data_IF_852666065188
#
_entry.id   IF_852666065188
#
_cell.length_a   1.000
_cell.length_b   1.000
_cell.length_c   1.000
_cell.angle_alpha   90.00
_cell.angle_beta   90.00
_cell.angle_gamma   90.00
#
_symmetry.space_group_name_H-M   'P 1'
#
loop_
_entity.id
_entity.type
_entity.pdbx_description
1 polymer ?
#
# COMPACT_ATOMS: atom_id res chain seq x y z
N UNK A 1 2.87 7.22 18.33
CA UNK A 1 3.65 8.09 18.63
C UNK A 1 5.03 7.59 18.11
N UNK A 2 6.31 7.73 19.44
CA UNK A 2 7.78 7.60 18.85
C UNK A 2 7.86 6.63 18.48
N UNK A 3 6.95 5.12 18.69
CA UNK A 3 7.45 4.18 17.96
C UNK A 3 6.98 3.65 16.44
N UNK A 4 5.71 4.22 16.29
CA UNK A 4 5.74 4.11 14.94
C UNK A 4 6.15 4.77 13.52
N UNK A 5 6.71 6.07 14.60
CA UNK A 5 7.59 6.95 13.57
C UNK A 5 8.84 6.16 13.48
N UNK A 6 9.57 5.20 14.53
CA UNK A 6 10.95 4.75 14.19
C UNK A 6 10.39 3.50 13.23
N UNK A 7 9.54 2.70 13.03
CA UNK A 7 8.66 1.77 12.07
C UNK A 7 8.88 2.20 11.02
N UNK A 8 8.53 3.79 10.77
CA UNK A 8 8.26 4.14 9.24
C UNK A 8 9.62 4.48 8.54
N UNK A 9 10.51 5.03 9.71
CA UNK A 9 11.58 5.80 9.20
C UNK A 9 12.50 4.03 8.74
N UNK A 10 12.56 3.07 10.15
CA UNK A 10 13.45 2.25 9.19
C UNK A 10 13.12 1.46 8.02
N UNK A 11 11.95 1.68 7.59
CA UNK A 11 11.83 1.42 6.28
C UNK A 11 12.17 2.40 5.24
N UNK A 12 12.26 3.55 5.26
CA UNK A 12 12.59 4.55 4.15
C UNK A 12 14.26 4.61 4.97
N UNK A 13 14.95 4.08 5.13
CA UNK A 13 16.31 3.77 5.65
C UNK A 13 16.68 2.49 4.98
N UNK A 14 15.72 1.54 4.12
CA UNK A 14 16.54 0.56 3.70
C UNK A 14 16.53 0.40 2.14
N UNK A 15 15.79 2.13 2.16
CA UNK A 15 16.31 2.28 0.30
C UNK A 15 17.91 2.52 -0.10
N UNK A 16 18.38 2.13 -1.16
CA UNK A 16 19.67 1.20 -2.04
C UNK A 16 20.62 0.43 -0.70
N UNK A 17 20.04 0.06 0.54
CA UNK A 17 20.50 -1.06 1.27
C UNK A 17 20.48 -2.56 1.23
N UNK A 18 18.84 -2.64 0.91
CA UNK A 18 18.43 -3.82 1.65
C UNK A 18 17.40 -3.83 1.04
N UNK A 19 16.82 -5.18 0.47
CA UNK A 19 15.47 -5.69 0.17
C UNK A 19 14.31 -5.23 1.14
N UNK A 20 12.93 -4.94 0.85
CA UNK A 20 12.15 -4.94 1.54
C UNK A 20 11.18 -6.31 1.29
N UNK A 21 11.39 -6.79 2.12
CA UNK A 21 10.04 -7.77 1.95
C UNK A 21 8.46 -7.72 2.90
N UNK A 22 7.55 -7.92 1.87
CA UNK A 22 6.29 -7.55 2.14
C UNK A 22 5.41 -8.50 1.79
N UNK A 23 4.81 -8.98 2.76
CA UNK A 23 3.71 -10.23 2.97
C UNK A 23 2.06 -9.83 3.00
N UNK A 24 1.31 -10.56 2.71
CA UNK A 24 0.16 -10.30 3.55
C UNK A 24 -0.04 -11.42 4.34
N UNK A 25 -1.25 -10.76 5.18
CA UNK A 25 -1.85 -11.48 5.74
C UNK A 25 -3.19 -11.06 6.18
N UNK A 26 -4.16 -12.37 6.28
CA UNK A 26 -5.47 -12.76 6.94
C UNK A 26 -6.14 -12.66 7.98
N UNK A 27 -5.54 -13.18 9.13
CA UNK A 27 -5.71 -13.65 10.28
C UNK A 27 -4.31 -13.56 11.51
N UNK A 28 -4.60 -13.56 12.30
CA UNK A 28 -3.69 -13.35 13.47
C UNK A 28 -2.72 -14.69 13.31
N UNK A 29 -2.82 -15.97 13.18
CA UNK A 29 -2.21 -16.98 13.15
C UNK A 29 -1.34 -16.57 11.98
N UNK A 30 -1.35 -16.37 10.71
CA UNK A 30 -1.20 -16.03 9.82
C UNK A 30 -0.16 -14.76 10.26
N UNK A 31 -0.15 -14.01 10.89
CA UNK A 31 0.29 -12.90 10.79
C UNK A 31 1.49 -13.28 11.85
N UNK A 32 1.46 -13.92 12.82
CA UNK A 32 2.35 -14.43 13.82
C UNK A 32 3.09 -15.30 12.97
N UNK A 33 3.13 -16.02 12.16
CA UNK A 33 4.27 -16.71 11.54
C UNK A 33 5.19 -15.98 10.86
N UNK A 34 4.33 -14.94 9.63
CA UNK A 34 5.32 -14.61 8.64
C UNK A 34 6.12 -13.13 9.74
N UNK A 35 5.51 -12.48 10.52
CA UNK A 35 6.14 -11.22 11.64
C UNK A 35 7.78 -11.62 11.39
N UNK A 36 8.23 -12.61 11.67
CA UNK A 36 9.68 -13.12 11.80
C UNK A 36 10.20 -13.22 10.25
N UNK A 37 9.53 -12.63 9.03
CA UNK A 37 10.12 -13.20 8.16
C UNK A 37 10.30 -12.00 6.71
N UNK A 38 9.58 -10.92 7.55
CA UNK A 38 8.95 -9.69 6.86
C UNK A 38 9.25 -8.45 7.26
N UNK A 39 9.75 -7.52 6.85
CA UNK A 39 9.50 -5.95 7.02
C UNK A 39 7.76 -5.63 7.38
N UNK A 40 7.25 -6.07 6.16
CA UNK A 40 5.96 -5.36 6.13
C UNK A 40 4.63 -6.52 6.02
N UNK A 41 3.75 -6.53 6.54
CA UNK A 41 2.76 -6.90 6.93
C UNK A 41 1.53 -5.95 5.88
N UNK A 42 1.08 -6.48 4.95
CA UNK A 42 -0.49 -6.00 4.25
C UNK A 42 -1.49 -6.50 4.69
N UNK A 43 -2.39 -5.87 5.24
CA UNK A 43 -3.58 -6.06 4.95
C UNK A 43 -4.58 -5.68 3.88
N UNK A 44 -5.16 -6.43 2.58
CA UNK A 44 -5.33 -5.96 1.35
C UNK A 44 -7.02 -6.12 1.24
N UNK A 45 -6.90 -5.11 -0.05
CA UNK A 45 -8.33 -5.71 -0.92
C UNK A 45 -8.59 -7.17 -1.07
N UNK A 46 -7.71 -7.53 -1.32
CA UNK A 46 -7.75 -9.62 -1.67
C UNK A 46 -8.29 -10.41 -0.48
N UNK A 47 -8.49 -9.38 0.80
CA UNK A 47 -9.01 -9.86 1.74
C UNK A 47 -10.27 -10.46 1.01
N UNK A 48 -11.22 -10.00 0.43
CA UNK A 48 -12.85 -10.22 0.58
C UNK A 48 -12.51 -11.30 -0.85
N UNK A 49 -11.37 -11.56 -1.76
CA UNK A 49 -11.74 -13.02 -2.81
C UNK A 49 -11.24 -14.42 -1.57
N UNK A 50 -10.38 -14.29 -0.40
CA UNK A 50 -9.76 -15.20 0.23
C UNK A 50 -11.18 -15.21 0.98
N UNK A 51 -11.19 -14.61 2.21
CA UNK A 51 -12.31 -14.90 2.94
C UNK A 51 -13.83 -14.82 2.92
N UNK A 52 -14.15 -14.08 2.10
CA UNK A 52 -15.48 -13.92 1.88
C UNK A 52 -16.24 -14.39 0.53
N UNK A 53 -15.25 -14.86 -0.17
CA UNK A 53 -15.37 -15.29 -1.51
C UNK A 53 -16.30 -14.27 -2.52
N UNK A 54 -15.82 -13.09 -2.49
CA UNK A 54 -16.35 -12.32 -3.15
C UNK A 54 -15.60 -12.09 -4.55
N UNK A 55 -16.61 -11.73 -5.52
CA UNK A 55 -16.27 -11.79 -7.06
C UNK A 55 -15.19 -10.65 -7.32
N UNK A 56 -15.41 -9.66 -6.46
CA UNK A 56 -13.89 -8.58 -6.82
C UNK A 56 -14.12 -7.48 -5.48
N UNK A 57 -12.59 -7.50 -5.87
CA UNK A 57 -12.11 -6.66 -4.53
C UNK A 57 -12.86 -5.52 -4.03
N UNK A 58 -13.59 -4.82 -4.76
CA UNK A 58 -14.18 -3.69 -4.52
C UNK A 58 -15.43 -4.09 -3.78
N UNK A 59 -15.57 -5.39 -2.97
CA UNK A 59 -16.95 -5.82 -2.14
C UNK A 59 -16.45 -5.57 -1.02
N UNK A 60 -15.27 -5.33 -0.64
CA UNK A 60 -14.92 -5.39 0.93
C UNK A 60 -15.37 -4.01 1.19
N UNK A 61 -15.79 -4.03 2.45
CA UNK A 61 -16.06 -2.50 3.41
C UNK A 61 -15.18 -1.80 4.27
N UNK A 62 -14.74 -0.92 4.53
CA UNK A 62 -14.25 -0.18 5.26
C UNK A 62 -14.31 -0.93 6.86
N UNK A 63 -15.52 -1.44 7.01
CA UNK A 63 -15.96 -1.90 8.25
C UNK A 63 -15.00 -3.66 8.45
N UNK A 64 -15.76 -4.21 6.58
CA UNK A 64 -15.13 -5.46 6.79
C UNK A 64 -13.34 -5.46 7.05
N UNK A 65 -12.43 -4.58 6.60
CA UNK A 65 -11.25 -4.44 6.62
C UNK A 65 -10.77 -4.23 7.78
N UNK A 66 -11.34 -3.11 8.70
CA UNK A 66 -11.22 -3.19 10.25
C UNK A 66 -11.30 -4.37 10.66
N UNK A 67 -12.51 -4.76 10.82
CA UNK A 67 -12.28 -6.39 12.07
C UNK A 67 -11.14 -7.13 11.62
N UNK A 68 -11.04 -7.37 10.51
CA UNK A 68 -10.09 -8.38 10.07
C UNK A 68 -8.44 -8.01 10.45
N UNK A 69 -8.19 -6.70 9.70
CA UNK A 69 -7.49 -5.77 10.49
C UNK A 69 -6.62 -5.95 12.12
N UNK A 70 -7.54 -6.01 12.85
CA UNK A 70 -7.65 -5.75 14.20
C UNK A 70 -7.33 -7.32 14.75
N UNK A 71 -7.58 -8.64 13.69
CA UNK A 71 -7.15 -9.77 14.06
C UNK A 71 -5.67 -9.58 13.89
N UNK A 72 -5.34 -9.31 12.45
CA UNK A 72 -3.75 -9.29 12.01
C UNK A 72 -3.05 -8.61 12.95
N UNK A 73 -3.50 -7.80 13.57
CA UNK A 73 -2.48 -6.70 14.37
C UNK A 73 -2.08 -7.57 15.59
N UNK A 74 -2.74 -8.06 16.11
CA UNK A 74 -2.62 -9.09 17.74
C UNK A 74 -1.53 -9.87 17.02
N UNK A 75 -0.96 -10.39 15.79
CA UNK A 75 -0.28 -11.56 15.65
C UNK A 75 1.46 -10.64 15.13
N UNK A 76 1.01 -9.00 14.95
CA UNK A 76 2.14 -8.95 14.60
C UNK A 76 2.63 -7.92 15.50
N UNK A 77 4.06 -8.13 16.04
CA UNK A 77 5.18 -7.68 17.08
C UNK A 77 6.08 -7.21 16.03
N UNK A 78 6.86 -7.42 15.23
CA UNK A 78 8.41 -6.69 15.07
C UNK A 78 7.41 -5.64 13.61
N UNK A 79 6.66 -6.28 12.57
CA UNK A 79 6.58 -5.38 11.44
C UNK A 79 5.81 -4.75 11.34
N UNK A 80 6.41 -3.15 10.22
CA UNK A 80 5.48 -2.63 9.88
C UNK A 80 3.77 -2.75 9.54
N UNK A 81 3.13 -2.27 10.03
CA UNK A 81 1.52 -3.02 9.84
C UNK A 81 1.00 -2.05 8.76
N UNK A 82 0.49 -2.23 7.81
CA UNK A 82 0.23 -1.47 6.74
C UNK A 82 -1.66 -2.01 6.08
N UNK A 83 -2.55 -1.14 6.33
CA UNK A 83 -4.12 -1.81 6.03
C UNK A 83 -4.67 -1.03 4.67
N UNK A 84 -4.44 -1.52 3.67
CA UNK A 84 -5.29 -0.83 2.43
C UNK A 84 -6.45 -0.09 2.98
N UNK A 85 -6.66 0.88 2.13
CA UNK A 85 -8.10 1.81 2.25
C UNK A 85 -9.04 1.34 1.46
N UNK A 86 -10.23 0.56 1.81
CA UNK A 86 -11.54 -0.27 0.82
C UNK A 86 -11.69 1.48 -0.58
N UNK A 87 -11.99 0.49 -1.21
CA UNK A 87 -12.57 1.35 -2.91
C UNK A 87 -13.41 2.30 -2.19
N UNK A 88 -14.01 3.19 -2.63
CA UNK A 88 -14.59 4.32 -1.78
C UNK A 88 -14.72 5.04 -0.88
N UNK A 89 -13.49 4.54 -0.56
CA UNK A 89 -13.43 5.19 1.09
C UNK A 89 -12.43 6.41 1.09
N UNK A 90 -11.79 6.98 0.10
CA UNK A 90 -10.63 8.12 -0.33
C UNK A 90 -11.12 9.09 -1.42
N UNK A 91 -12.60 9.40 -1.90
CA UNK A 91 -12.71 9.81 -2.84
C UNK A 91 -12.54 11.38 -3.07
N UNK A 92 -12.40 11.75 -1.83
CA UNK A 92 -11.96 13.09 -1.11
C UNK A 92 -11.10 13.25 -0.05
N UNK A 93 -10.51 14.55 0.00
CA UNK A 93 -9.52 14.37 1.16
C UNK A 93 -10.77 14.52 2.39
N UNK A 94 -11.63 15.08 2.94
CA UNK A 94 -12.07 15.18 3.96
C UNK A 94 -12.64 13.68 4.40
N UNK A 95 -12.99 13.03 3.15
CA UNK A 95 -13.85 11.49 3.55
C UNK A 95 -12.09 10.92 3.45
N UNK A 96 -11.40 10.99 3.21
CA UNK A 96 -9.95 9.63 2.94
C UNK A 96 -9.50 9.70 4.51
N UNK A 97 -9.69 11.66 5.04
CA UNK A 97 -8.90 11.65 6.53
C UNK A 97 -9.98 10.97 7.27
N UNK A 98 -11.11 11.28 7.51
CA UNK A 98 -12.09 10.89 8.41
C UNK A 98 -11.90 8.86 8.38
N UNK A 99 -11.73 8.51 7.59
CA UNK A 99 -11.64 7.07 7.18
C UNK A 99 -10.24 6.50 7.90
N UNK A 100 -9.03 7.05 6.94
CA UNK A 100 -7.86 6.68 7.43
C UNK A 100 -7.84 7.03 9.14
N UNK A 101 -8.04 8.53 9.80
CA UNK A 101 -7.91 8.19 11.02
C UNK A 101 -8.62 6.83 11.69
N UNK A 102 -9.82 6.68 10.99
CA UNK A 102 -10.56 5.67 11.86
C UNK A 102 -9.71 4.42 11.48
N UNK A 103 -9.48 4.02 10.74
CA UNK A 103 -8.63 3.15 10.64
C UNK A 103 -7.42 2.77 11.54
N UNK A 104 -6.56 3.66 11.73
CA UNK A 104 -5.40 3.58 12.23
C UNK A 104 -6.06 3.95 13.97
N UNK A 105 -7.13 4.09 14.33
CA UNK A 105 -7.25 4.52 15.35
C UNK A 105 -7.98 2.89 16.46
N UNK A 106 -9.03 2.43 15.15
CA UNK A 106 -9.17 0.93 15.75
C UNK A 106 -8.58 0.08 15.05
N UNK A 107 -7.64 -0.21 14.64
CA UNK A 107 -6.49 -1.17 14.02
C UNK A 107 -4.91 -1.46 14.73
N UNK A 108 -5.26 0.32 15.46
CA UNK A 108 -3.44 0.27 15.85
C UNK A 108 -2.25 -0.24 14.35
N UNK A 109 -2.67 -0.11 13.33
CA UNK A 109 -1.48 -0.23 11.93
C UNK A 109 -1.08 0.73 12.39
N UNK A 110 0.54 0.80 11.37
CA UNK A 110 1.20 2.02 11.15
C UNK A 110 0.91 2.87 10.22
N UNK A 111 0.34 2.71 9.03
CA UNK A 111 0.07 3.03 7.99
C UNK A 111 -1.21 2.66 7.01
N UNK A 112 -1.71 3.51 6.33
CA UNK A 112 -2.64 3.21 5.06
C UNK A 112 -1.87 2.98 4.07
N UNK A 113 -2.89 2.05 2.98
CA UNK A 113 -2.08 2.15 1.87
C UNK A 113 -3.29 2.80 1.06
N UNK A 114 -2.87 3.36 -0.16
CA UNK A 114 -4.01 3.91 -1.08
C UNK A 114 -3.38 3.69 -2.66
N UNK A 115 -4.56 3.16 -3.53
CA UNK A 115 -4.16 3.29 -4.62
C UNK A 115 -3.83 4.39 -6.07
N UNK A 116 -3.45 5.05 -6.81
CA UNK A 116 -3.88 6.08 -7.51
C UNK A 116 -2.44 6.63 -7.79
N UNK A 117 -2.60 7.49 -8.72
CA UNK A 117 -1.45 8.93 -8.36
C UNK A 117 -1.98 10.21 -8.63
N UNK A 118 -1.94 10.70 -9.70
CA UNK A 118 -2.37 12.40 -9.96
C UNK A 118 -3.76 12.48 -9.34
N UNK A 119 -4.48 11.53 -9.05
CA UNK A 119 -5.88 12.22 -8.60
C UNK A 119 -6.22 12.00 -7.44
N UNK A 120 -5.41 11.08 -6.53
CA UNK A 120 -4.91 11.21 -5.31
C UNK A 120 -3.98 12.16 -4.38
N UNK A 121 -3.47 13.00 -5.62
CA UNK A 121 -2.44 13.95 -4.87
C UNK A 121 -2.86 14.04 -3.17
N UNK A 122 -3.80 15.31 -3.77
CA UNK A 122 -4.26 16.09 -2.43
C UNK A 122 -5.07 15.38 -1.50
N UNK A 123 -5.54 14.01 -1.63
CA UNK A 123 -5.21 13.64 -0.78
C UNK A 123 -4.32 12.71 0.50
N UNK A 124 -3.43 12.41 -0.33
CA UNK A 124 -2.21 11.63 0.39
C UNK A 124 -1.79 12.75 1.09
N UNK A 125 -1.64 14.24 0.29
CA UNK A 125 -0.88 15.27 0.83
C UNK A 125 -1.44 15.39 2.76
N UNK A 126 -2.72 15.35 2.33
CA UNK A 126 -3.61 15.52 3.77
C UNK A 126 -3.81 15.05 4.78
N UNK A 127 -3.79 13.47 4.08
CA UNK A 127 -2.97 12.37 4.87
C UNK A 127 -1.85 12.76 5.81
N UNK A 128 -0.68 12.73 4.80
CA UNK A 128 1.15 13.05 5.41
C UNK A 128 0.91 13.80 6.48
N UNK A 129 0.11 15.28 6.08
CA UNK A 129 -0.15 16.37 6.68
C UNK A 129 -0.62 16.05 8.50
N UNK A 130 -1.50 15.55 8.47
CA UNK A 130 -2.20 15.06 9.05
C UNK A 130 -1.47 13.85 10.51
N UNK A 131 -0.14 13.23 9.99
CA UNK A 131 0.67 12.49 10.37
C UNK A 131 0.45 11.32 10.57
N UNK A 132 -0.23 10.66 9.25
CA UNK A 132 -1.02 9.48 8.61
C UNK A 132 -0.02 9.18 7.47
N UNK A 133 0.74 8.11 8.35
CA UNK A 133 1.45 7.56 6.98
C UNK A 133 0.94 6.56 5.77
N UNK A 134 1.30 7.24 4.51
CA UNK A 134 0.58 6.44 3.56
C UNK A 134 1.93 5.56 2.53
N UNK A 135 1.74 4.64 2.08
CA UNK A 135 2.36 3.78 1.12
C UNK A 135 1.19 3.86 -0.28
N UNK A 136 1.76 4.56 -1.25
CA UNK A 136 1.14 4.63 -2.22
C UNK A 136 1.15 3.44 -3.37
N UNK A 137 0.47 3.11 -4.59
CA UNK A 137 -0.35 2.10 -5.12
C UNK A 137 0.07 2.01 -6.34
N UNK A 138 0.87 1.96 -7.67
CA UNK A 138 0.76 2.12 -8.47
C UNK A 138 0.89 0.78 -9.49
N UNK A 139 0.47 0.97 -10.67
CA UNK A 139 0.82 -0.24 -11.85
C UNK A 139 -1.09 -0.54 -12.04
N UNK A 140 -0.93 -2.14 -12.06
CA UNK A 140 -2.18 -2.79 -12.60
C UNK A 140 -2.85 -3.14 -10.99
N UNK A 141 -3.72 -2.08 -10.83
CA UNK A 141 -4.08 -1.31 -9.69
C UNK A 141 -6.34 -2.13 -9.71
N UNK A 142 -5.78 -3.33 -8.93
CA UNK A 142 -7.38 -4.10 -8.54
C UNK A 142 -8.70 -3.31 -8.09
N UNK A 143 -8.62 -2.17 -8.16
CA UNK A 143 -10.05 -1.48 -7.46
C UNK A 143 -9.89 -0.95 -8.88
N UNK A 144 -9.37 -0.72 -10.09
CA UNK A 144 -9.57 0.01 -10.93
C UNK A 144 -9.46 -0.49 -12.30
N UNK A 145 -8.46 -1.13 -12.65
CA UNK A 145 -8.21 -2.36 -13.80
C UNK A 145 -8.93 -3.85 -13.78
N UNK A 146 -9.69 -4.12 -14.43
CA UNK A 146 -10.03 -5.50 -14.92
C UNK A 146 -9.27 -6.39 -15.92
N UNK A 147 -8.09 -5.58 -16.42
CA UNK A 147 -7.25 -6.55 -17.46
C UNK A 147 -6.38 -6.83 -16.71
N UNK A 148 -5.71 -8.26 -16.76
CA UNK A 148 -4.37 -8.19 -15.93
C UNK A 148 -3.24 -8.17 -17.02
N UNK A 149 -3.28 -7.44 -17.63
CA UNK A 149 -2.03 -6.87 -18.47
C UNK A 149 -0.83 -6.12 -17.73
N UNK A 150 0.56 -6.61 -17.89
CA UNK A 150 1.65 -5.37 -17.47
C UNK A 150 1.68 -3.90 -17.99
N UNK A 151 1.51 -3.24 -17.24
CA UNK A 151 1.85 -1.81 -17.15
C UNK A 151 3.52 -1.18 -18.03
N UNK A 152 3.32 -0.35 -18.44
CA UNK A 152 4.37 0.46 -18.57
C UNK A 152 5.03 0.10 -20.26
N UNK A 153 4.43 -1.35 -21.05
CA UNK A 153 5.20 -1.51 -22.86
C UNK A 153 4.69 -0.28 -23.76
N UNK A 154 4.00 1.05 -23.01
CA UNK A 154 3.63 2.05 -23.79
C UNK A 154 4.33 3.17 -23.10
N UNK A 155 4.52 4.09 -24.44
CA UNK A 155 5.91 4.99 -23.97
C UNK A 155 4.40 6.25 -23.11
N UNK A 156 3.41 6.15 -22.98
CA UNK A 156 2.54 7.06 -22.39
C UNK A 156 2.11 6.51 -21.60
N UNK A 157 2.02 5.40 -21.23
CA UNK A 157 1.84 4.53 -19.71
C UNK A 157 3.20 4.55 -18.75
N UNK A 158 4.62 4.44 -19.52
CA UNK A 158 5.51 4.82 -18.72
C UNK A 158 5.66 6.16 -17.84
N UNK A 159 5.64 7.10 -18.74
CA UNK A 159 5.29 8.50 -18.26
C UNK A 159 4.79 8.54 -17.20
N UNK A 160 3.08 8.45 -17.46
CA UNK A 160 2.19 8.37 -16.30
C UNK A 160 2.96 7.52 -15.37
N UNK A 161 3.25 6.85 -15.00
CA UNK A 161 3.91 5.60 -13.45
C UNK A 161 4.79 6.78 -12.89
N UNK A 162 5.83 7.15 -14.20
CA UNK A 162 7.13 7.91 -13.71
C UNK A 162 6.47 9.10 -12.97
N UNK A 163 5.79 9.72 -13.08
CA UNK A 163 4.84 11.33 -13.13
C UNK A 163 4.18 10.83 -11.76
N UNK A 164 3.33 10.24 -11.94
CA UNK A 164 2.55 9.62 -10.50
C UNK A 164 3.41 9.04 -9.71
N UNK A 165 4.48 8.69 -10.04
CA UNK A 165 5.48 8.11 -8.68
C UNK A 165 6.23 9.50 -7.67
N UNK A 166 6.81 10.30 -8.87
CA UNK A 166 6.94 11.93 -8.40
C UNK A 166 5.92 12.02 -7.30
N UNK A 167 5.23 12.22 -7.76
CA UNK A 167 3.52 13.06 -6.87
C UNK A 167 3.27 12.04 -5.90
N UNK A 168 3.19 11.58 -5.89
CA UNK A 168 3.70 10.37 -4.60
C UNK A 168 4.25 10.99 -3.64
N UNK A 169 5.53 10.91 -4.00
CA UNK A 169 6.72 11.03 -3.15
C UNK A 169 6.62 12.44 -2.64
N UNK A 170 6.13 13.88 -3.65
CA UNK A 170 6.24 14.94 -3.29
C UNK A 170 4.92 14.79 -2.29
N UNK A 171 4.09 14.49 -2.28
CA UNK A 171 2.88 14.21 -1.10
C UNK A 171 3.46 14.09 0.02
N UNK A 172 4.21 13.28 0.26
CA UNK A 172 4.71 13.00 1.40
C UNK A 172 4.71 11.31 1.62
N UNK A 173 4.03 10.80 0.85
CA UNK A 173 4.28 8.74 1.16
C UNK A 173 5.31 7.90 1.07
N UNK A 174 5.90 7.80 2.02
CA UNK A 174 6.81 6.87 2.53
C UNK A 174 7.72 5.71 1.94
N UNK A 175 6.72 5.01 1.01
CA UNK A 175 6.97 4.08 0.07
C UNK A 175 5.74 3.97 -0.66
N UNK A 176 6.47 3.17 -2.20
CA UNK A 176 5.46 2.87 -3.31
C UNK A 176 5.49 1.61 -3.84
N UNK A 177 4.18 0.67 -3.95
CA UNK A 177 3.85 -0.41 -4.23
C UNK A 177 3.74 -0.67 -5.44
N UNK A 178 4.64 -1.23 -6.17
CA UNK A 178 4.80 -0.92 -7.69
C UNK A 178 4.00 -2.50 -8.20
N UNK A 179 2.93 -3.02 -8.58
CA UNK A 179 2.05 -4.13 -8.54
C UNK A 179 2.15 -4.29 -10.71
N UNK A 180 2.90 -5.35 -11.07
CA UNK A 180 2.40 -5.98 -12.14
C UNK A 180 3.07 -4.67 -13.18
N UNK A 181 4.12 -4.10 -12.49
CA UNK A 181 5.21 -2.95 -13.46
C UNK A 181 6.38 -3.85 -14.47
N UNK A 182 6.38 -3.22 -15.58
CA UNK A 182 7.43 -4.07 -16.15
C UNK A 182 8.34 -3.79 -15.46
N UNK A 183 9.68 -4.77 -16.04
CA UNK A 183 10.93 -5.00 -14.70
C UNK A 183 11.78 -3.50 -15.42
N UNK A 184 12.14 -3.34 -16.26
CA UNK A 184 12.62 -2.32 -16.79
C UNK A 184 11.95 -0.67 -16.21
N UNK A 185 10.83 -0.74 -16.27
CA UNK A 185 10.05 0.55 -16.09
C UNK A 185 10.05 0.53 -13.92
N UNK A 186 9.81 -0.47 -13.40
CA UNK A 186 10.31 -0.45 -12.06
C UNK A 186 11.83 -0.03 -11.63
N UNK A 187 12.71 -0.70 -12.74
CA UNK A 187 14.00 -0.28 -12.12
C UNK A 187 14.16 1.65 -12.30
N UNK A 188 13.17 2.03 -13.53
CA UNK A 188 13.75 3.53 -13.61
C UNK A 188 13.00 4.28 -12.41
N UNK A 189 11.51 3.58 -11.64
CA UNK A 189 10.89 4.34 -10.81
C UNK A 189 11.66 4.26 -9.36
N UNK A 190 12.34 3.22 -9.55
CA UNK A 190 13.51 2.83 -8.40
C UNK A 190 14.53 3.98 -8.35
N UNK A 191 15.18 3.90 -8.89
CA UNK A 191 16.08 5.47 -9.23
C UNK A 191 15.69 6.19 -9.34
N UNK A 192 14.53 6.88 -10.05
CA UNK A 192 14.11 8.76 -10.19
C UNK A 192 13.48 8.97 -8.83
N UNK A 193 13.15 8.31 -7.64
CA UNK A 193 12.48 8.72 -6.35
C UNK A 193 13.77 7.76 -5.28
N UNK A 194 13.40 8.70 -4.25
CA UNK A 194 14.19 8.72 -3.33
C UNK A 194 14.10 7.84 -1.85
N UNK A 195 12.14 7.83 -2.09
CA UNK A 195 11.83 6.64 -0.87
C UNK A 195 11.38 5.13 -1.41
N UNK A 196 11.58 4.28 -0.99
CA UNK A 196 11.58 2.63 -1.13
C UNK A 196 10.10 2.14 -2.61
N UNK A 197 10.81 1.47 -2.83
CA UNK A 197 9.59 1.00 -3.89
C UNK A 197 9.69 -0.84 -3.33
N UNK A 198 8.51 -1.23 -3.54
CA UNK A 198 8.07 -2.61 -3.53
C UNK A 198 7.68 -3.31 -4.77
N UNK A 199 8.31 -4.54 -5.16
CA UNK A 199 8.04 -4.79 -6.52
C UNK A 199 6.70 -6.52 -6.07
N UNK A 200 5.61 -6.11 -6.47
CA UNK A 200 4.56 -7.29 -6.17
C UNK A 200 4.25 -8.05 -7.86
N UNK A 201 4.16 -8.42 -8.28
CA UNK A 201 3.67 -9.49 -9.76
C UNK A 201 4.77 -9.01 -10.99
N UNK A 202 5.89 -9.10 -10.75
CA UNK A 202 6.60 -9.18 -11.94
C UNK A 202 7.32 -9.69 -12.62
N UNK A 203 6.37 -10.96 -12.74
CA UNK A 203 6.50 -12.29 -13.29
C UNK A 203 5.73 -11.88 -14.35
N UNK A 204 5.49 -13.41 -15.10
CA UNK A 204 4.87 -13.65 -15.87
C UNK A 204 2.87 -13.81 -15.66
N UNK A 205 2.95 -13.33 -14.40
CA UNK A 205 1.45 -14.41 -14.13
C UNK A 205 0.60 -12.89 -13.89
N UNK A 206 1.09 -11.53 -14.26
CA UNK A 206 0.20 -10.97 -13.96
C UNK A 206 -0.55 -10.11 -15.56
#
# INVERSE_FOLDING_TARGET
>A
GKSMKKKILDIINKKNKSKIVSLAAYSKNIASIIDNFCDIILVGDSLGSVLYNYKSTREVTLNAMIEHSKSVRMGIKKSLMVVDMPHNTYRNSKEALKNAKKIMLKTKCDAVKLEGGKKIYNVVKVLTKNNIPVMGHLGLLPQSDKTFKFKGKKVSERNKILKDAELLQSAGAFSIVLECVETSLSKMVTKQINIPTIGIGASNNC
#
